data_IF_093749498957
#
_entry.id   IF_093749498957
#
_cell.length_a   1.000
_cell.length_b   1.000
_cell.length_c   1.000
_cell.angle_alpha   90.00
_cell.angle_beta   90.00
_cell.angle_gamma   90.00
#
_symmetry.space_group_name_H-M   'P 1'
#
loop_
_entity.id
_entity.type
_entity.pdbx_description
1 polymer ?
#
# COMPACT_ATOMS: atom_id res chain seq x y z
N UNK A 1 2.46 -25.76 -38.20
CA UNK A 1 1.49 -25.74 -37.17
C UNK A 1 2.06 -25.63 -36.27
N UNK A 2 2.58 -24.66 -36.10
CA UNK A 2 3.04 -23.88 -34.62
C UNK A 2 1.87 -24.45 -33.39
N UNK A 3 1.78 -25.52 -32.75
CA UNK A 3 0.77 -25.41 -31.72
C UNK A 3 1.26 -24.68 -30.46
N UNK A 4 0.39 -23.79 -30.17
CA UNK A 4 0.27 -23.08 -28.47
C UNK A 4 0.94 -23.34 -27.37
N UNK A 5 1.70 -23.33 -26.85
CA UNK A 5 2.54 -24.30 -25.96
C UNK A 5 1.38 -23.61 -24.51
N UNK A 6 1.04 -24.64 -23.75
CA UNK A 6 0.19 -24.68 -22.88
C UNK A 6 0.47 -23.77 -21.29
N UNK A 7 -0.02 -22.95 -21.80
CA UNK A 7 0.16 -21.07 -20.25
C UNK A 7 -0.01 -22.31 -19.26
N UNK A 8 1.21 -22.30 -18.35
CA UNK A 8 1.28 -22.32 -17.18
C UNK A 8 0.42 -21.75 -15.99
N UNK A 9 -0.69 -22.22 -15.31
CA UNK A 9 -1.31 -21.65 -14.69
C UNK A 9 -0.41 -21.48 -12.80
N UNK A 10 0.49 -20.70 -12.46
CA UNK A 10 0.88 -20.35 -11.47
C UNK A 10 -0.02 -20.03 -10.06
N UNK A 11 0.07 -20.44 -8.80
CA UNK A 11 -1.23 -19.84 -8.21
C UNK A 11 -1.23 -18.59 -7.70
N UNK A 12 -0.19 -17.81 -8.56
CA UNK A 12 -0.26 -16.53 -8.16
C UNK A 12 -1.25 -15.55 -9.60
N UNK A 13 -1.61 -16.72 -10.62
CA UNK A 13 -2.39 -16.00 -11.55
C UNK A 13 -3.88 -15.55 -11.03
N UNK A 14 -4.46 -16.63 -9.88
CA UNK A 14 -5.65 -15.84 -9.55
C UNK A 14 -5.93 -14.64 -8.96
N UNK A 15 -4.92 -14.27 -7.90
CA UNK A 15 -4.86 -13.11 -6.69
C UNK A 15 -4.38 -11.62 -7.97
N UNK A 16 -3.39 -11.97 -9.19
CA UNK A 16 -3.32 -11.21 -9.62
C UNK A 16 -4.23 -10.77 -10.39
N UNK A 17 -4.96 -11.41 -11.55
CA UNK A 17 -6.55 -11.29 -12.56
C UNK A 17 -7.49 -10.50 -11.21
N UNK A 18 -7.75 -10.88 -10.29
CA UNK A 18 -8.41 -10.44 -9.10
C UNK A 18 -8.19 -8.79 -9.29
N UNK A 19 -7.00 -8.61 -8.87
CA UNK A 19 -6.64 -7.13 -8.66
C UNK A 19 -6.84 -6.49 -9.77
N UNK A 20 -6.68 -7.39 -11.00
CA UNK A 20 -6.30 -6.43 -12.08
C UNK A 20 -8.00 -6.15 -12.84
N UNK A 21 -8.87 -7.10 -12.87
CA UNK A 21 -10.67 -6.63 -12.95
C UNK A 21 -11.25 -6.13 -11.99
N UNK A 22 -10.30 -6.23 -10.33
CA UNK A 22 -11.52 -5.84 -9.73
C UNK A 22 -10.28 -4.18 -8.86
N UNK A 23 -10.42 -3.02 -9.83
CA UNK A 23 -9.81 -1.74 -9.85
C UNK A 23 -10.58 -1.01 -8.74
N UNK A 24 -11.32 -0.70 -8.33
CA UNK A 24 -12.16 0.06 -7.60
C UNK A 24 -11.76 -0.58 -5.99
N UNK A 25 -12.02 -2.53 -5.70
CA UNK A 25 -11.80 -2.87 -4.51
C UNK A 25 -10.27 -2.29 -4.48
N UNK A 26 -9.48 -2.60 -5.36
CA UNK A 26 -7.91 -2.39 -5.23
C UNK A 26 -7.78 -0.59 -4.38
N UNK A 27 -8.53 0.15 -5.38
CA UNK A 27 -8.40 1.36 -5.16
C UNK A 27 -8.70 1.69 -3.65
N UNK A 28 -9.62 1.72 -3.41
CA UNK A 28 -10.23 1.84 -1.78
C UNK A 28 -9.60 0.88 -0.71
N UNK A 29 -9.12 -0.53 -1.14
CA UNK A 29 -7.91 -0.87 -0.59
C UNK A 29 -6.49 0.11 -0.21
N UNK A 30 -6.32 0.10 -1.47
CA UNK A 30 -4.83 1.59 -1.07
C UNK A 30 -5.46 2.72 -0.30
N UNK A 31 -6.57 3.29 -0.73
CA UNK A 31 -6.54 4.42 0.11
C UNK A 31 -6.93 4.43 1.40
N UNK A 32 -7.62 3.30 1.63
CA UNK A 32 -7.45 3.23 3.17
C UNK A 32 -6.37 2.50 3.61
N UNK A 33 -5.22 2.29 3.31
CA UNK A 33 -3.73 1.42 3.80
C UNK A 33 -2.89 3.12 3.51
N UNK A 34 -3.57 4.01 2.48
CA UNK A 34 -2.73 4.57 2.46
C UNK A 34 -2.93 6.10 3.75
N UNK A 35 -4.11 5.83 4.21
CA UNK A 35 -5.20 6.90 4.81
C UNK A 35 -4.98 6.25 6.48
N UNK A 36 -4.72 5.14 6.72
CA UNK A 36 -4.32 4.48 7.98
C UNK A 36 -2.71 4.78 8.17
N UNK A 37 -1.90 4.99 7.12
CA UNK A 37 -0.64 5.02 6.93
C UNK A 37 -0.56 6.82 7.53
N UNK A 38 -0.88 7.68 7.12
CA UNK A 38 -0.98 8.90 7.58
C UNK A 38 -1.43 8.96 8.86
N UNK A 39 -2.17 8.17 9.79
CA UNK A 39 -2.28 8.53 11.12
C UNK A 39 -1.13 8.16 11.85
N UNK A 40 -0.74 6.96 11.59
CA UNK A 40 0.31 5.95 12.09
C UNK A 40 1.88 6.38 11.79
N UNK A 41 2.20 7.05 10.71
CA UNK A 41 2.88 7.56 9.98
C UNK A 41 4.28 8.06 11.07
N UNK A 42 5.40 7.87 11.32
CA UNK A 42 6.69 8.16 12.36
C UNK A 42 6.80 10.04 11.87
N UNK A 43 6.41 10.35 10.25
CA UNK A 43 7.00 11.92 10.38
C UNK A 43 5.71 12.91 10.82
N UNK A 44 6.61 13.64 11.31
CA UNK A 44 5.81 15.01 11.43
C UNK A 44 5.23 15.67 10.54
N UNK A 45 4.13 15.32 10.03
CA UNK A 45 2.97 15.59 8.84
C UNK A 45 1.81 16.94 9.59
N UNK A 46 2.16 17.82 9.46
CA UNK A 46 1.41 19.10 10.12
C UNK A 46 0.11 19.19 8.81
N UNK A 47 -0.76 18.33 9.49
CA UNK A 47 -1.63 18.18 8.56
C UNK A 47 -3.50 18.28 9.91
N UNK A 48 -3.89 19.43 9.64
CA UNK A 48 -4.75 20.55 10.62
C UNK A 48 -6.38 19.71 10.83
N UNK A 49 -6.63 19.52 11.98
CA UNK A 49 -7.93 18.98 12.15
C UNK A 49 -7.94 17.50 12.49
N UNK A 50 -6.15 16.62 12.27
CA UNK A 50 -6.09 15.46 12.37
C UNK A 50 -5.46 14.83 13.20
N UNK A 51 -6.10 13.30 14.14
CA UNK A 51 -5.39 13.35 15.20
C UNK A 51 -4.82 12.28 14.66
N UNK A 52 -2.98 12.48 15.33
CA UNK A 52 -2.46 11.39 14.61
C UNK A 52 -1.78 11.19 16.00
N UNK A 53 -1.15 9.36 15.58
CA UNK A 53 -0.60 8.13 16.03
C UNK A 53 0.53 7.68 15.98
N UNK A 54 1.56 8.77 15.71
CA UNK A 54 3.03 7.89 14.84
C UNK A 54 3.34 6.94 15.90
N UNK A 55 3.97 5.98 14.93
CA UNK A 55 5.01 4.95 15.44
C UNK A 55 6.33 5.69 16.27
N UNK A 56 6.66 5.96 17.32
CA UNK A 56 7.82 6.70 17.67
C UNK A 56 8.80 5.51 16.93
N UNK A 57 9.94 6.44 15.80
CA UNK A 57 10.98 5.58 14.98
C UNK A 57 12.01 6.26 16.82
N UNK A 58 12.75 5.59 16.69
CA UNK A 58 13.99 5.80 17.78
C UNK A 58 14.94 6.96 16.72
N UNK A 59 14.60 7.53 16.84
CA UNK A 59 15.31 8.86 16.11
C UNK A 59 16.73 9.01 17.29
N UNK A 60 17.87 8.69 16.99
CA UNK A 60 18.67 9.79 17.42
C UNK A 60 18.57 10.60 17.14
N UNK A 61 18.45 11.97 18.25
CA UNK A 61 18.00 13.06 17.88
C UNK A 61 19.00 14.24 17.65
N UNK A 62 19.10 14.65 16.67
CA UNK A 62 19.18 15.72 16.08
C UNK A 62 19.82 15.57 14.50
N UNK A 63 18.89 15.87 13.55
CA UNK A 63 19.74 16.60 11.96
C UNK A 63 18.49 17.82 11.69
N UNK A 64 18.97 18.80 12.61
CA UNK A 64 19.08 20.34 12.24
C UNK A 64 17.87 21.11 12.10
N UNK A 65 18.01 21.90 12.81
CA UNK A 65 17.86 23.54 12.87
C UNK A 65 19.32 23.84 11.82
#
# INVERSE_FOLDING_TARGET
METPEPVRTSVLSAPIRFTLENKLVVFLVAALLAGAGVVVAPFDWKIPGLTRYPVPVDAIPDIGE
#
